data_IF_614783347035
#
_entry.id   IF_614783347035
#
_cell.length_a   1.000
_cell.length_b   1.000
_cell.length_c   1.000
_cell.angle_alpha   90.00
_cell.angle_beta   90.00
_cell.angle_gamma   90.00
#
_symmetry.space_group_name_H-M   'P 1'
#
loop_
_entity.id
_entity.type
_entity.pdbx_description
1 polymer ?
#
# COMPACT_ATOMS: atom_id res chain seq x y z
N UNK A 1 -2.09 73.17 -81.09
CA UNK A 1 -1.49 72.53 -80.18
C UNK A 1 -2.85 73.31 -79.16
N UNK A 2 -2.67 72.50 -77.79
CA UNK A 2 -3.62 72.09 -76.77
C UNK A 2 -4.61 71.67 -76.95
N UNK A 3 -5.39 70.80 -76.01
CA UNK A 3 -5.08 70.02 -74.68
C UNK A 3 -6.15 69.20 -74.37
N UNK A 4 -5.88 67.92 -73.74
CA UNK A 4 -6.62 67.40 -72.41
C UNK A 4 -6.19 65.69 -72.02
N UNK A 5 -5.65 65.22 -71.17
CA UNK A 5 -6.38 65.05 -70.01
C UNK A 5 -5.83 63.54 -69.92
N UNK A 6 -5.02 62.93 -69.41
CA UNK A 6 -4.88 63.24 -67.59
C UNK A 6 -6.49 60.97 -67.16
N UNK A 7 -5.65 60.35 -66.96
CA UNK A 7 -6.38 59.42 -65.94
C UNK A 7 -5.98 58.11 -65.58
N UNK A 8 -4.88 58.31 -64.80
CA UNK A 8 -4.72 56.88 -64.41
C UNK A 8 -5.46 56.10 -63.49
N UNK A 9 -5.23 54.46 -63.75
CA UNK A 9 -6.02 53.67 -63.11
C UNK A 9 -4.82 52.79 -62.81
N UNK A 10 -4.76 53.09 -61.14
CA UNK A 10 -4.17 51.46 -60.01
C UNK A 10 -4.91 50.77 -59.97
N UNK A 11 -4.45 49.31 -61.01
CA UNK A 11 -4.94 47.81 -60.45
C UNK A 11 -4.98 47.52 -58.95
N UNK A 12 -5.73 47.52 -58.02
CA UNK A 12 -5.90 46.94 -57.47
C UNK A 12 -6.88 45.51 -57.56
N UNK A 13 -6.02 44.84 -56.81
CA UNK A 13 -6.26 43.53 -57.58
C UNK A 13 -7.83 43.00 -56.67
N UNK A 14 -8.54 42.53 -57.35
CA UNK A 14 -10.07 42.06 -56.61
C UNK A 14 -9.92 40.35 -56.19
N UNK A 15 -9.52 40.74 -54.87
CA UNK A 15 -10.12 39.37 -54.00
C UNK A 15 -11.44 38.66 -54.46
N UNK A 16 -11.68 37.59 -54.83
CA UNK A 16 -13.25 37.13 -55.23
C UNK A 16 -13.98 37.06 -53.93
N UNK A 17 -14.95 37.88 -53.99
CA UNK A 17 -16.17 37.71 -53.14
C UNK A 17 -16.10 36.64 -52.36
N UNK A 18 -16.09 35.31 -53.13
CA UNK A 18 -16.46 34.24 -52.14
C UNK A 18 -15.45 33.78 -51.33
N UNK A 19 -14.21 34.46 -51.32
CA UNK A 19 -13.23 34.63 -49.90
C UNK A 19 -14.07 35.06 -48.68
N UNK A 20 -14.60 36.07 -48.89
CA UNK A 20 -15.17 36.81 -48.02
C UNK A 20 -16.25 35.95 -47.09
N UNK A 21 -16.88 35.36 -47.68
CA UNK A 21 -18.47 34.31 -47.73
C UNK A 21 -17.82 33.08 -46.71
N UNK A 22 -16.40 32.58 -46.83
CA UNK A 22 -16.22 30.97 -46.41
C UNK A 22 -16.48 31.37 -44.63
N UNK A 23 -16.24 32.36 -44.01
CA UNK A 23 -16.31 32.59 -42.55
C UNK A 23 -17.74 32.49 -41.77
N UNK A 24 -18.51 33.41 -43.02
CA UNK A 24 -19.87 33.31 -42.66
C UNK A 24 -20.53 31.53 -42.54
N UNK A 25 -20.23 31.18 -44.19
CA UNK A 25 -20.72 29.47 -43.82
C UNK A 25 -19.94 28.65 -42.98
N UNK A 26 -18.58 28.59 -42.47
CA UNK A 26 -18.11 27.63 -41.99
C UNK A 26 -18.47 27.99 -40.36
N UNK A 27 -19.04 29.39 -39.80
CA UNK A 27 -19.81 29.97 -38.68
C UNK A 27 -21.38 29.43 -38.73
N UNK A 28 -21.92 29.01 -40.12
CA UNK A 28 -23.19 28.67 -39.85
C UNK A 28 -23.09 27.40 -40.12
N UNK A 29 -22.09 26.73 -40.55
CA UNK A 29 -22.31 24.86 -39.95
C UNK A 29 -21.39 24.90 -38.70
N UNK A 30 -20.65 25.33 -38.21
CA UNK A 30 -20.47 24.88 -37.02
C UNK A 30 -21.43 25.15 -36.23
N UNK A 31 -22.41 26.40 -36.40
CA UNK A 31 -23.88 26.76 -35.54
C UNK A 31 -24.88 24.97 -35.66
N UNK A 32 -24.69 24.70 -37.00
CA UNK A 32 -25.39 23.93 -37.48
C UNK A 32 -25.02 22.14 -36.90
N UNK A 33 -23.64 22.04 -36.35
CA UNK A 33 -23.02 20.54 -36.07
C UNK A 33 -23.43 21.05 -34.67
N UNK A 34 -23.00 22.04 -33.97
CA UNK A 34 -23.30 22.29 -32.53
C UNK A 34 -24.53 22.06 -31.92
N UNK A 35 -25.67 22.62 -32.81
CA UNK A 35 -27.42 22.03 -32.62
C UNK A 35 -27.38 20.61 -32.68
N UNK A 36 -26.88 20.43 -33.83
CA UNK A 36 -26.88 18.76 -34.25
C UNK A 36 -26.66 17.68 -33.14
N UNK A 37 -25.34 18.68 -32.72
CA UNK A 37 -24.50 17.61 -31.24
C UNK A 37 -25.62 17.66 -30.19
N UNK A 38 -26.01 18.99 -29.67
CA UNK A 38 -26.97 18.93 -28.61
C UNK A 38 -27.84 18.38 -28.76
N UNK A 39 -29.05 18.03 -30.20
CA UNK A 39 -29.99 17.27 -30.57
C UNK A 39 -29.91 15.84 -29.98
N UNK A 40 -28.61 15.43 -30.78
CA UNK A 40 -28.33 13.93 -30.83
C UNK A 40 -27.92 13.77 -29.41
N UNK A 41 -27.00 14.56 -28.41
CA UNK A 41 -27.21 14.34 -26.56
C UNK A 41 -28.44 14.26 -26.10
N UNK A 42 -28.52 15.05 -26.61
CA UNK A 42 -30.74 15.13 -25.43
C UNK A 42 -31.63 13.86 -26.35
N UNK A 43 -31.48 13.58 -27.37
CA UNK A 43 -31.89 12.24 -27.32
C UNK A 43 -31.21 11.00 -26.93
N UNK A 44 -30.15 10.79 -26.87
CA UNK A 44 -29.51 10.26 -25.87
C UNK A 44 -29.49 9.68 -24.37
N UNK A 45 -30.16 10.82 -23.91
CA UNK A 45 -30.54 11.47 -22.60
C UNK A 45 -32.08 10.53 -22.50
N UNK A 46 -33.02 11.00 -23.62
CA UNK A 46 -34.13 10.63 -23.54
C UNK A 46 -34.21 8.74 -23.82
N UNK A 47 -33.58 8.22 -25.02
CA UNK A 47 -33.49 6.90 -25.06
C UNK A 47 -32.75 5.99 -23.78
N UNK A 48 -31.55 6.99 -23.42
CA UNK A 48 -30.66 6.36 -22.34
C UNK A 48 -31.49 5.59 -21.21
N UNK A 49 -32.56 6.61 -20.78
CA UNK A 49 -33.30 6.19 -19.59
C UNK A 49 -34.05 4.80 -19.44
N UNK A 50 -34.20 4.08 -20.88
CA UNK A 50 -34.69 3.10 -21.06
C UNK A 50 -33.58 2.04 -21.10
N UNK A 51 -32.70 2.39 -21.85
CA UNK A 51 -32.27 1.70 -21.76
C UNK A 51 -30.86 1.00 -20.22
N UNK A 52 -30.50 2.38 -20.02
CA UNK A 52 -30.31 2.14 -18.40
C UNK A 52 -31.58 1.08 -17.58
N UNK A 53 -32.87 1.12 -17.66
CA UNK A 53 -33.84 0.40 -16.69
C UNK A 53 -33.49 -1.12 -17.46
N UNK A 54 -33.18 -1.10 -18.28
CA UNK A 54 -32.80 -3.00 -19.03
C UNK A 54 -31.60 -2.84 -18.28
N UNK A 55 -30.33 -2.58 -18.68
CA UNK A 55 -29.13 -2.53 -17.77
C UNK A 55 -29.46 -3.25 -16.42
N UNK A 56 -30.37 -2.20 -15.87
CA UNK A 56 -30.45 -2.36 -14.36
C UNK A 56 -31.16 -3.49 -14.21
N UNK A 57 -32.59 -4.13 -15.24
CA UNK A 57 -33.33 -4.99 -14.72
C UNK A 57 -32.36 -6.63 -15.32
N UNK A 58 -31.48 -6.62 -15.75
CA UNK A 58 -30.64 -7.28 -16.28
C UNK A 58 -29.01 -7.66 -15.73
N UNK A 59 -28.72 -6.39 -14.85
CA UNK A 59 -27.72 -6.76 -13.37
C UNK A 59 -28.75 -7.04 -12.56
N UNK A 60 -29.72 -6.92 -12.04
CA UNK A 60 -30.56 -7.50 -10.84
C UNK A 60 -31.26 -9.16 -11.09
N UNK A 61 -31.20 -9.36 -13.03
CA UNK A 61 -31.39 -10.43 -13.17
C UNK A 61 -30.07 -11.48 -12.71
N UNK A 62 -28.97 -11.21 -13.39
CA UNK A 62 -27.37 -11.58 -13.10
C UNK A 62 -27.18 -11.66 -12.00
N UNK A 63 -27.35 -10.37 -10.85
CA UNK A 63 -27.34 -10.60 -9.62
C UNK A 63 -27.58 -11.88 -8.47
N UNK A 64 -29.03 -12.23 -8.99
CA UNK A 64 -29.55 -13.14 -8.47
C UNK A 64 -29.55 -14.80 -8.76
N UNK A 65 -29.35 -14.39 -9.82
CA UNK A 65 -28.13 -15.77 -10.98
C UNK A 65 -27.14 -16.12 -10.54
N UNK A 66 -25.87 -15.40 -9.97
CA UNK A 66 -24.75 -15.24 -9.24
C UNK A 66 -25.25 -16.05 -7.50
N UNK A 67 -25.78 -15.51 -6.82
CA UNK A 67 -26.18 -15.42 -6.18
C UNK A 67 -26.79 -16.76 -5.87
N UNK A 68 -27.81 -17.33 -6.69
CA UNK A 68 -28.56 -18.61 -6.81
C UNK A 68 -27.19 -19.62 -6.28
N UNK A 69 -26.17 -19.55 -7.90
CA UNK A 69 -25.14 -20.11 -8.26
C UNK A 69 -24.25 -20.24 -7.50
N UNK A 70 -23.86 -18.76 -6.17
CA UNK A 70 -22.88 -19.24 -5.61
C UNK A 70 -23.63 -20.20 -4.30
N UNK A 71 -25.01 -20.01 -3.80
CA UNK A 71 -25.92 -21.00 -2.95
C UNK A 71 -25.31 -22.45 -3.50
N UNK A 72 -25.70 -22.98 -4.63
CA UNK A 72 -25.42 -24.24 -5.23
C UNK A 72 -23.76 -24.69 -5.05
N UNK A 73 -23.24 -23.85 -5.22
CA UNK A 73 -21.99 -23.90 -4.96
C UNK A 73 -21.42 -24.07 -3.43
N UNK A 74 -21.89 -23.45 -3.08
CA UNK A 74 -21.58 -22.96 -1.39
C UNK A 74 -21.82 -24.62 -0.66
N UNK A 75 -23.54 -24.86 -1.11
CA UNK A 75 -23.96 -26.45 -0.98
C UNK A 75 -22.96 -27.63 -1.19
N UNK A 76 -22.74 -27.57 -2.36
CA UNK A 76 -21.72 -28.65 -2.61
C UNK A 76 -20.85 -28.59 -2.26
N UNK A 77 -19.94 -27.72 -1.98
CA UNK A 77 -18.67 -27.35 -0.78
C UNK A 77 -19.16 -28.16 0.31
N UNK A 78 -20.10 -27.81 1.02
CA UNK A 78 -20.63 -27.97 2.14
C UNK A 78 -20.83 -29.51 2.48
N UNK A 79 -21.42 -30.26 1.46
CA UNK A 79 -21.64 -31.43 1.31
C UNK A 79 -20.80 -32.52 1.66
N UNK A 80 -19.42 -31.65 -0.18
CA UNK A 80 -18.34 -32.45 0.08
C UNK A 80 -17.23 -32.10 1.66
N UNK A 81 -17.53 -31.11 2.25
CA UNK A 81 -16.89 -31.00 3.49
C UNK A 81 -17.06 -31.78 4.18
N UNK A 82 -18.72 -32.00 4.72
CA UNK A 82 -18.98 -33.01 5.59
C UNK A 82 -18.89 -34.81 5.12
N UNK A 83 -18.20 -34.88 4.16
CA UNK A 83 -18.57 -35.92 3.78
C UNK A 83 -17.27 -36.32 3.97
N UNK A 84 -16.17 -35.22 3.74
CA UNK A 84 -14.66 -35.37 3.96
C UNK A 84 -14.65 -35.55 5.71
N UNK A 85 -15.47 -34.45 6.52
CA UNK A 85 -15.31 -34.44 7.96
C UNK A 85 -15.53 -36.37 8.22
N UNK A 86 -16.57 -36.43 8.12
CA UNK A 86 -17.18 -38.26 7.87
C UNK A 86 -16.20 -39.27 7.84
N UNK A 87 -15.37 -39.00 6.81
CA UNK A 87 -13.98 -40.03 6.22
C UNK A 87 -12.72 -39.72 7.09
N UNK A 88 -13.10 -38.49 7.69
CA UNK A 88 -11.66 -38.29 8.61
C UNK A 88 -12.03 -38.32 9.88
N UNK A 89 -13.07 -38.59 10.38
CA UNK A 89 -13.57 -39.20 12.05
C UNK A 89 -13.84 -40.67 11.86
N UNK A 90 -14.10 -40.96 10.76
CA UNK A 90 -13.90 -42.57 10.94
C UNK A 90 -12.77 -43.31 10.57
N UNK A 91 -11.58 -42.23 10.02
CA UNK A 91 -10.00 -42.99 9.87
C UNK A 91 -8.98 -42.26 10.31
N UNK A 92 -9.31 -41.85 11.98
CA UNK A 92 -8.08 -41.49 12.69
C UNK A 92 -7.64 -40.14 12.70
N UNK A 93 -7.74 -39.21 13.86
CA UNK A 93 -7.14 -37.75 13.76
C UNK A 93 -5.57 -37.73 13.23
N UNK A 94 -5.08 -38.51 12.54
CA UNK A 94 -3.53 -38.22 11.81
C UNK A 94 -3.55 -37.70 10.55
N UNK A 95 -4.78 -37.34 9.62
CA UNK A 95 -4.57 -35.96 8.90
C UNK A 95 -4.51 -34.58 9.24
N UNK A 96 -5.39 -34.81 10.22
CA UNK A 96 -5.26 -33.40 11.03
C UNK A 96 -4.56 -32.79 12.05
N UNK A 97 -3.48 -33.32 12.42
CA UNK A 97 -1.89 -33.26 13.16
C UNK A 97 -1.32 -32.62 12.01
N UNK A 98 -1.33 -33.43 10.64
CA UNK A 98 -0.76 -32.79 9.73
C UNK A 98 -1.14 -31.58 9.22
N UNK A 99 -2.34 -31.17 9.36
CA UNK A 99 -3.04 -29.80 8.82
C UNK A 99 -3.02 -28.75 10.00
N UNK A 100 -2.83 -29.21 11.26
CA UNK A 100 -2.51 -28.19 12.00
C UNK A 100 -1.38 -27.70 11.88
N UNK A 101 -0.28 -29.04 11.83
CA UNK A 101 1.36 -28.42 11.63
C UNK A 101 1.36 -27.43 10.22
N UNK A 102 0.52 -28.16 9.25
CA UNK A 102 0.54 -26.77 7.82
C UNK A 102 0.21 -25.78 8.07
N UNK A 103 -1.42 -25.78 9.03
CA UNK A 103 -2.20 -24.40 9.51
C UNK A 103 -1.25 -23.75 10.20
N UNK A 104 -0.69 -23.98 11.41
CA UNK A 104 0.59 -23.11 12.23
C UNK A 104 2.00 -22.78 11.63
N UNK A 105 2.49 -23.83 10.34
CA UNK A 105 3.25 -23.16 9.27
C UNK A 105 2.75 -22.08 8.74
N UNK A 106 1.81 -22.24 7.90
CA UNK A 106 1.25 -20.93 7.66
C UNK A 106 0.72 -19.57 7.99
N UNK A 107 0.09 -19.26 8.93
CA UNK A 107 0.18 -18.27 10.48
C UNK A 107 1.52 -17.93 10.88
N UNK A 108 2.62 -18.59 11.52
CA UNK A 108 3.95 -18.67 11.58
C UNK A 108 4.82 -17.93 10.39
N UNK A 109 4.43 -18.31 9.46
CA UNK A 109 4.67 -17.76 8.22
C UNK A 109 4.07 -15.72 7.87
N UNK A 110 3.26 -16.20 8.18
CA UNK A 110 2.22 -14.68 8.17
C UNK A 110 2.34 -13.91 9.04
N UNK A 111 2.60 -14.58 10.12
CA UNK A 111 2.72 -13.30 11.70
C UNK A 111 4.83 -13.15 11.11
N UNK A 112 5.90 -13.82 10.31
CA UNK A 112 6.65 -13.16 10.18
C UNK A 112 7.00 -11.94 9.50
N UNK A 113 5.99 -12.51 8.24
CA UNK A 113 5.62 -11.50 7.43
C UNK A 113 5.24 -9.55 7.78
N UNK A 114 4.19 -9.72 8.69
CA UNK A 114 3.97 -9.10 9.62
C UNK A 114 4.95 -8.53 10.93
N UNK A 115 5.83 -9.30 11.02
CA UNK A 115 7.41 -8.48 11.73
C UNK A 115 7.09 -9.11 13.09
N UNK A 116 6.16 -10.08 13.45
CA UNK A 116 6.28 -10.84 14.68
C UNK A 116 7.03 -11.39 14.73
N UNK A 117 8.30 -11.56 15.93
CA UNK A 117 8.98 -12.38 16.27
C UNK A 117 8.51 -13.42 16.56
N UNK A 118 9.18 -14.82 16.70
CA UNK A 118 8.71 -16.04 17.07
C UNK A 118 9.44 -16.26 19.04
N UNK A 119 8.53 -16.95 19.44
CA UNK A 119 9.35 -17.40 21.25
C UNK A 119 10.54 -17.78 21.31
N UNK A 120 11.15 -18.82 19.63
CA UNK A 120 12.25 -19.67 19.81
C UNK A 120 13.43 -17.99 19.34
N UNK A 121 12.82 -16.77 18.55
CA UNK A 121 13.83 -15.87 18.23
C UNK A 121 14.07 -15.05 19.44
N UNK A 122 12.91 -14.71 20.38
CA UNK A 122 13.26 -13.84 21.28
C UNK A 122 14.13 -14.71 22.29
N UNK A 123 14.03 -16.08 22.31
CA UNK A 123 15.05 -16.92 23.75
C UNK A 123 16.40 -17.18 23.00
N UNK A 124 16.34 -17.28 21.67
CA UNK A 124 17.63 -16.74 20.98
C UNK A 124 18.67 -15.27 21.62
N UNK A 125 17.37 -14.52 21.04
CA UNK A 125 17.95 -12.51 21.04
C UNK A 125 18.50 -12.92 22.86
N UNK A 126 17.76 -13.34 23.80
CA UNK A 126 18.25 -13.11 25.15
C UNK A 126 19.24 -14.41 25.63
N UNK A 127 19.47 -15.53 24.89
CA UNK A 127 20.89 -16.25 24.87
C UNK A 127 22.31 -15.39 24.77
N UNK A 128 21.81 -14.54 23.49
CA UNK A 128 22.99 -13.64 23.03
C UNK A 128 23.06 -12.49 23.98
N UNK A 129 22.13 -12.00 24.58
CA UNK A 129 22.22 -10.95 25.08
C UNK A 129 23.12 -11.05 26.09
N UNK A 130 22.62 -12.62 27.07
CA UNK A 130 23.59 -12.68 28.67
C UNK A 130 25.00 -13.33 28.12
N UNK A 131 25.32 -14.02 27.22
CA UNK A 131 26.67 -14.15 26.22
C UNK A 131 27.68 -12.76 26.04
N UNK A 132 26.51 -11.76 25.50
CA UNK A 132 27.32 -10.36 25.06
C UNK A 132 27.31 -9.56 27.09
N UNK A 133 26.56 -10.14 27.68
CA UNK A 133 26.55 -9.06 29.19
C UNK A 133 27.96 -9.75 29.85
N UNK A 134 27.77 -10.89 29.95
CA UNK A 134 29.32 -11.63 30.67
C UNK A 134 30.52 -11.11 29.94
N UNK A 135 30.84 -11.15 28.32
CA UNK A 135 31.46 -11.05 27.38
C UNK A 135 31.96 -9.20 28.37
N UNK A 136 31.12 -8.53 28.02
CA UNK A 136 31.44 -7.20 28.48
C UNK A 136 31.72 -6.72 29.99
N UNK A 137 31.37 -7.49 31.11
CA UNK A 137 31.80 -7.69 32.25
C UNK A 137 33.22 -8.02 32.59
N UNK A 138 33.67 -9.34 31.42
CA UNK A 138 34.84 -9.16 31.75
C UNK A 138 35.56 -8.51 30.97
N UNK A 139 35.48 -7.74 30.21
CA UNK A 139 36.37 -6.77 29.23
C UNK A 139 36.24 -5.53 30.41
N UNK A 140 35.22 -5.56 31.31
CA UNK A 140 35.29 -4.24 32.54
C UNK A 140 36.13 -4.51 33.44
N UNK A 141 36.39 -5.93 33.51
CA UNK A 141 37.27 -6.84 34.44
C UNK A 141 38.36 -6.22 34.38
N UNK A 142 38.99 -6.70 33.29
CA UNK A 142 40.16 -6.57 32.48
C UNK A 142 40.47 -5.31 32.52
N UNK A 143 39.45 -4.12 32.26
CA UNK A 143 40.35 -2.56 31.86
C UNK A 143 40.65 -2.00 33.08
N UNK A 144 39.78 -2.45 34.00
CA UNK A 144 39.55 -2.04 35.77
C UNK A 144 41.13 -2.40 35.99
N UNK A 145 41.57 -4.00 35.68
CA UNK A 145 43.13 -4.33 35.97
C UNK A 145 44.00 -3.47 35.54
N UNK A 146 44.38 -3.46 34.24
CA UNK A 146 45.20 -2.69 33.25
C UNK A 146 44.68 -1.03 34.29
N UNK A 147 43.90 -0.56 34.14
CA UNK A 147 43.57 1.00 34.73
C UNK A 147 44.33 1.44 36.58
N UNK A 148 44.45 0.30 36.57
CA UNK A 148 45.46 0.48 38.13
C UNK A 148 44.63 1.58 39.00
N UNK A 149 43.17 1.21 39.03
CA UNK A 149 42.26 2.18 40.26
C UNK A 149 43.06 1.09 41.62
N UNK A 150 43.81 1.76 42.29
CA UNK A 150 43.74 1.78 43.46
C UNK A 150 42.52 1.72 44.28
N UNK A 151 41.78 1.08 44.66
CA UNK A 151 40.90 1.28 46.10
C UNK A 151 41.99 2.06 47.28
N UNK A 152 41.89 3.69 47.03
CA UNK A 152 42.55 4.04 47.93
C UNK A 152 41.81 4.20 48.85
N UNK A 153 41.48 3.29 49.98
CA UNK A 153 40.68 3.57 51.17
C UNK A 153 40.75 2.26 52.20
N UNK A 154 41.59 1.88 52.66
CA UNK A 154 41.80 2.32 54.31
C UNK A 154 43.17 1.27 54.64
N UNK A 155 44.34 2.10 54.78
CA UNK A 155 45.57 2.23 55.00
C UNK A 155 45.78 2.97 56.07
N UNK A 156 45.29 3.69 57.10
CA UNK A 156 45.96 4.86 57.88
C UNK A 156 46.74 3.81 58.69
N UNK A 157 48.18 3.21 58.73
CA UNK A 157 48.64 3.11 60.01
C UNK A 157 49.07 3.64 60.46
N UNK A 158 49.63 3.58 61.73
CA UNK A 158 50.02 5.14 62.64
C UNK A 158 51.18 5.05 62.49
N UNK A 159 51.29 7.01 62.65
CA UNK A 159 52.81 7.12 62.77
C UNK A 159 52.84 8.43 63.76
N UNK A 160 53.60 8.24 65.10
CA UNK A 160 53.91 8.18 66.04
C UNK A 160 54.99 9.49 65.81
N UNK A 161 54.75 10.58 67.03
CA UNK A 161 55.52 11.89 67.01
C UNK A 161 55.53 11.92 69.01
N UNK A 162 57.02 11.83 69.53
CA UNK A 162 57.30 12.45 70.37
C UNK A 162 57.48 12.96 71.40
N UNK A 163 57.34 13.07 73.22
CA UNK A 163 58.07 14.09 73.80
C UNK A 163 57.39 12.86 75.49
N UNK A 164 58.60 12.47 76.11
CA UNK A 164 59.69 13.44 76.67
C UNK A 164 59.43 14.06 78.23
N UNK A 165 59.30 12.92 79.03
CA UNK A 165 60.19 13.99 80.54
C UNK A 165 59.06 14.32 81.70
N UNK A 166 58.85 14.63 82.75
CA UNK A 166 60.01 13.98 84.08
C UNK A 166 58.28 14.34 84.81
N UNK A 167 58.09 12.95 86.06
CA UNK A 167 58.90 12.80 87.24
C UNK A 167 58.76 13.39 88.05
N UNK A 168 58.41 13.10 89.22
CA UNK A 168 57.43 13.35 90.37
C UNK A 168 56.04 13.80 91.00
#
# INVERSE_FOLDING_TARGET
MSSKSSQASKGKSAIPEQLQQLPHLAKESAEQIWLAGLGAFSKAQQEGGKVFNVLVQDGLALQKQAQAMAQEQFQAASSRFEDLTSKVSERAAEPLDKLESLFEQRVAKALQRLGIPSAQDLQALQAQIVLLSQELEQTRAQLRQEQGLADDEAATTPARKSTRKSGS
#
